data_IF_257020280240
#
_entry.id   IF_257020280240
#
_cell.length_a   1.000
_cell.length_b   1.000
_cell.length_c   1.000
_cell.angle_alpha   90.00
_cell.angle_beta   90.00
_cell.angle_gamma   90.00
#
_symmetry.space_group_name_H-M   'P 1'
#
loop_
_entity.id
_entity.type
_entity.pdbx_description
1 polymer ?
#
# COMPACT_ATOMS: atom_id res chain seq x y z
N UNK A 1 -10.52 -14.95 2.71
CA UNK A 1 -10.74 -16.01 1.71
C UNK A 1 -9.34 -15.88 1.27
N UNK A 2 -8.73 -17.27 1.01
CA UNK A 2 -7.47 -16.94 0.23
C UNK A 2 -8.11 -17.32 -0.94
N UNK A 3 -6.98 -16.43 -2.14
CA UNK A 3 -7.42 -16.17 -3.20
C UNK A 3 -5.86 -16.48 -4.50
N UNK A 4 -6.11 -17.27 -5.12
CA UNK A 4 -5.29 -17.71 -5.90
C UNK A 4 -4.84 -16.61 -6.89
N UNK A 5 -3.77 -16.55 -7.08
CA UNK A 5 -3.00 -14.92 -7.88
C UNK A 5 -1.97 -15.44 -8.51
N UNK A 6 -1.66 -15.28 -9.81
CA UNK A 6 -0.19 -15.54 -10.03
C UNK A 6 0.92 -13.47 -10.35
N UNK A 7 2.12 -13.42 -10.18
CA UNK A 7 2.71 -12.37 -10.79
C UNK A 7 3.56 -12.76 -12.05
N UNK A 8 3.17 -12.02 -12.63
CA UNK A 8 3.97 -11.64 -14.18
C UNK A 8 4.68 -10.48 -14.37
N UNK A 9 5.28 -10.69 -15.73
CA UNK A 9 6.24 -9.60 -16.26
C UNK A 9 6.40 -9.70 -17.86
N UNK A 10 6.65 -8.65 -18.57
CA UNK A 10 7.31 -9.22 -20.02
C UNK A 10 8.07 -10.41 -20.39
N UNK A 11 8.58 -11.39 -19.23
CA UNK A 11 8.98 -12.19 -19.44
C UNK A 11 7.91 -13.79 -19.58
N UNK A 12 7.19 -13.40 -19.38
CA UNK A 12 6.07 -14.76 -19.63
C UNK A 12 5.27 -14.53 -21.14
N UNK A 13 5.30 -13.32 -21.52
CA UNK A 13 5.21 -13.40 -23.07
C UNK A 13 3.58 -13.04 -23.09
N UNK A 14 3.38 -13.08 -24.07
CA UNK A 14 1.94 -13.29 -24.26
C UNK A 14 1.12 -13.84 -23.47
N UNK A 15 -0.24 -13.20 -22.56
CA UNK A 15 -0.88 -14.35 -21.97
C UNK A 15 -2.42 -14.60 -22.26
N UNK A 16 -2.50 -15.70 -22.57
CA UNK A 16 -4.49 -15.93 -22.80
C UNK A 16 -4.97 -15.83 -21.37
N UNK A 17 -5.37 -14.59 -20.75
CA UNK A 17 -6.27 -14.28 -19.52
C UNK A 17 -7.28 -14.73 -19.40
N UNK A 18 -7.91 -15.53 -20.43
CA UNK A 18 -9.79 -15.72 -20.05
C UNK A 18 -9.13 -17.34 -19.85
N UNK A 19 -7.74 -17.93 -20.43
CA UNK A 19 -8.07 -19.34 -20.03
C UNK A 19 -7.32 -19.62 -18.44
N UNK A 20 -6.49 -17.88 -17.96
CA UNK A 20 -5.92 -18.23 -16.85
C UNK A 20 -7.04 -17.66 -15.78
N UNK A 21 -8.15 -17.25 -16.06
CA UNK A 21 -9.42 -17.19 -15.30
C UNK A 21 -10.06 -18.28 -15.05
N UNK A 22 -10.08 -18.97 -16.16
CA UNK A 22 -11.09 -20.22 -16.37
C UNK A 22 -10.30 -21.32 -15.52
N UNK A 23 -9.06 -20.84 -15.50
CA UNK A 23 -8.22 -22.44 -14.87
C UNK A 23 -8.61 -22.06 -13.08
N UNK A 24 -8.88 -21.09 -12.69
CA UNK A 24 -9.03 -20.69 -11.09
C UNK A 24 -8.23 -19.43 -10.51
N UNK A 25 -7.26 -19.08 -11.57
CA UNK A 25 -6.81 -17.59 -11.09
C UNK A 25 -7.82 -16.86 -10.77
N UNK A 26 -7.35 -15.86 -9.47
CA UNK A 26 -8.69 -14.72 -9.23
C UNK A 26 -8.09 -13.29 -9.39
N UNK A 27 -6.92 -12.96 -9.35
CA UNK A 27 -6.06 -11.67 -10.03
C UNK A 27 -4.64 -11.84 -10.63
N UNK A 28 -3.75 -10.83 -10.55
CA UNK A 28 -2.64 -10.92 -11.23
C UNK A 28 -1.88 -9.76 -10.16
N UNK A 29 -0.75 -9.79 -10.21
CA UNK A 29 0.25 -8.95 -9.74
C UNK A 29 1.54 -8.61 -11.08
N UNK A 30 0.86 -7.37 -11.43
CA UNK A 30 1.75 -7.31 -12.84
C UNK A 30 3.07 -6.46 -12.59
N UNK A 31 3.96 -6.74 -13.47
CA UNK A 31 5.01 -5.83 -13.42
C UNK A 31 4.66 -4.51 -14.03
N UNK A 32 5.03 -3.44 -13.26
CA UNK A 32 4.36 -2.12 -14.41
C UNK A 32 6.16 -1.62 -14.59
N UNK A 33 7.04 -1.87 -14.19
CA UNK A 33 8.65 -1.43 -14.69
C UNK A 33 9.64 -1.47 -13.58
N UNK A 34 10.17 -0.67 -13.87
CA UNK A 34 12.00 -0.72 -12.94
C UNK A 34 12.24 0.92 -13.04
N UNK A 35 13.21 0.62 -12.06
CA UNK A 35 14.06 2.12 -12.13
C UNK A 35 13.28 3.36 -12.32
N UNK A 36 14.20 4.47 -12.52
CA UNK A 36 13.15 5.69 -12.25
C UNK A 36 13.51 6.23 -13.84
N UNK A 37 13.36 5.49 -14.75
CA UNK A 37 12.82 5.98 -16.29
C UNK A 37 11.56 5.56 -16.86
N UNK A 38 10.87 6.58 -17.38
CA UNK A 38 9.46 6.01 -18.57
C UNK A 38 10.25 5.20 -19.10
N UNK A 39 11.20 5.04 -19.54
CA UNK A 39 11.83 4.13 -20.45
C UNK A 39 11.72 2.10 -19.89
N UNK A 40 11.68 2.24 -18.89
CA UNK A 40 12.09 1.19 -18.18
C UNK A 40 10.59 0.34 -17.69
N UNK A 41 9.19 0.82 -18.64
CA UNK A 41 7.94 0.83 -18.12
C UNK A 41 8.44 -0.82 -19.04
N UNK A 42 7.65 -1.71 -18.27
CA UNK A 42 7.19 -3.13 -18.26
C UNK A 42 6.69 -3.18 -20.04
N UNK A 43 7.32 -4.14 -21.13
CA UNK A 43 6.66 -4.22 -22.70
C UNK A 43 5.26 -4.91 -22.28
N UNK A 44 4.81 -5.29 -21.31
CA UNK A 44 3.85 -5.87 -21.49
C UNK A 44 2.62 -5.38 -20.53
N UNK A 45 3.52 -4.37 -19.96
CA UNK A 45 2.48 -3.64 -18.87
C UNK A 45 1.01 -3.58 -19.14
N UNK A 46 0.88 -2.42 -19.95
CA UNK A 46 -0.59 -1.72 -20.63
C UNK A 46 -1.30 -3.47 -20.71
N UNK A 47 -0.77 -3.96 -21.91
CA UNK A 47 -1.69 -4.81 -22.47
C UNK A 47 -2.36 -5.96 -20.97
N UNK A 48 -1.35 -6.15 -20.78
CA UNK A 48 -1.66 -7.30 -19.24
C UNK A 48 -2.56 -6.62 -18.53
N UNK A 49 -2.35 -5.67 -17.55
CA UNK A 49 -3.56 -4.76 -16.57
C UNK A 49 -4.78 -4.89 -17.71
N UNK A 50 -4.99 -4.37 -18.99
CA UNK A 50 -6.50 -4.18 -19.19
C UNK A 50 -6.72 -5.67 -19.65
N UNK A 51 -6.25 -6.30 -20.11
CA UNK A 51 -6.37 -7.73 -20.51
C UNK A 51 -7.06 -8.67 -19.06
N UNK A 52 -6.06 -8.51 -18.66
CA UNK A 52 -6.56 -9.39 -17.36
C UNK A 52 -7.63 -8.33 -16.37
N UNK A 53 -7.69 -7.47 -16.27
CA UNK A 53 -9.22 -7.16 -15.86
C UNK A 53 -10.45 -6.81 -16.95
N UNK A 54 -10.51 -7.27 -17.96
CA UNK A 54 -11.44 -7.70 -18.81
C UNK A 54 -11.34 -9.24 -18.97
N UNK A 55 -11.35 -9.68 -18.59
CA UNK A 55 -11.58 -11.30 -18.12
C UNK A 55 -11.23 -11.29 -16.86
N UNK A 56 -11.69 -10.20 -16.29
CA UNK A 56 -12.67 -10.43 -14.93
C UNK A 56 -11.76 -10.66 -13.70
N UNK A 57 -9.88 -10.85 -14.28
CA UNK A 57 -9.50 -10.44 -12.88
C UNK A 57 -9.38 -9.23 -11.71
N UNK A 58 -9.05 -9.91 -10.63
CA UNK A 58 -8.33 -8.39 -9.79
C UNK A 58 -6.97 -8.29 -10.36
N UNK A 59 -6.50 -6.76 -10.69
CA UNK A 59 -5.14 -6.05 -10.87
C UNK A 59 -4.45 -5.83 -9.54
N UNK A 60 -3.35 -5.92 -9.35
CA UNK A 60 -2.45 -5.12 -8.30
C UNK A 60 -1.01 -5.15 -9.17
N UNK A 61 -0.07 -4.23 -8.96
CA UNK A 61 1.09 -4.14 -9.39
C UNK A 61 2.23 -4.36 -8.53
N UNK A 62 3.65 -4.06 -9.48
CA UNK A 62 5.03 -4.10 -8.79
C UNK A 62 5.95 -3.12 -9.49
N UNK A 63 6.93 -2.76 -8.96
CA UNK A 63 7.71 -1.58 -9.13
C UNK A 63 9.15 -2.60 -8.97
N UNK A 64 9.89 -2.59 -9.52
CA UNK A 64 11.36 -3.76 -9.68
C UNK A 64 12.25 -2.08 -9.57
N UNK A 65 12.84 -2.23 -7.92
CA UNK A 65 13.74 -1.27 -7.62
C UNK A 65 14.81 -1.43 -7.91
N UNK A 66 15.94 0.00 -8.45
CA UNK A 66 17.26 -0.16 -8.45
C UNK A 66 17.83 0.99 -7.91
N UNK A 67 17.23 1.52 -6.95
CA UNK A 67 17.55 2.78 -6.33
C UNK A 67 18.75 2.87 -5.22
N UNK A 68 19.76 3.66 -5.82
CA UNK A 68 21.07 3.79 -5.19
C UNK A 68 20.83 4.57 -3.70
N UNK A 69 19.97 5.29 -3.75
CA UNK A 69 19.83 6.61 -2.35
C UNK A 69 18.45 6.76 -2.72
N UNK A 70 17.67 7.71 -1.46
CA UNK A 70 16.41 8.19 -1.19
C UNK A 70 16.36 8.77 -1.98
N UNK A 71 17.00 9.68 -2.71
CA UNK A 71 16.73 10.68 -3.72
C UNK A 71 15.73 10.04 -4.91
N UNK A 72 16.72 8.69 -5.33
CA UNK A 72 16.61 8.02 -6.53
C UNK A 72 15.28 7.25 -5.94
N UNK A 73 14.69 6.64 -4.86
CA UNK A 73 13.84 5.94 -4.96
C UNK A 73 12.50 6.73 -4.81
N UNK A 74 12.83 8.12 -4.63
CA UNK A 74 11.88 9.33 -4.76
C UNK A 74 11.50 9.32 -6.18
N UNK A 75 12.94 9.89 -7.46
CA UNK A 75 12.62 9.41 -8.59
C UNK A 75 12.08 8.56 -9.40
N UNK A 76 12.64 6.92 -9.00
CA UNK A 76 11.62 5.76 -9.08
C UNK A 76 10.05 5.78 -9.05
N UNK A 77 9.52 6.35 -7.55
CA UNK A 77 8.29 6.44 -7.51
C UNK A 77 7.57 7.67 -8.11
N UNK A 78 8.06 8.20 -8.79
CA UNK A 78 7.72 9.45 -9.73
C UNK A 78 7.36 8.64 -11.08
N UNK A 79 8.59 7.99 -11.67
CA UNK A 79 8.16 7.37 -12.56
C UNK A 79 6.80 6.30 -12.57
N UNK A 80 6.90 5.78 -11.08
CA UNK A 80 6.23 4.71 -11.18
C UNK A 80 4.32 5.03 -10.91
N UNK A 81 4.58 5.91 -10.79
CA UNK A 81 3.31 6.75 -10.30
C UNK A 81 2.71 7.30 -12.02
N UNK A 82 3.16 7.88 -12.59
CA UNK A 82 3.10 8.27 -13.97
C UNK A 82 2.60 6.87 -14.81
N UNK A 83 3.40 5.72 -14.67
CA UNK A 83 2.75 4.64 -15.37
C UNK A 83 2.02 4.05 -15.11
N UNK A 84 1.35 3.97 -13.63
CA UNK A 84 0.58 3.10 -12.89
C UNK A 84 -0.77 3.89 -12.65
N UNK A 85 -1.13 5.58 -12.89
CA UNK A 85 -1.83 6.64 -12.27
C UNK A 85 -3.13 6.31 -13.65
N UNK A 86 -2.52 5.95 -14.83
CA UNK A 86 -3.82 5.79 -15.90
C UNK A 86 -4.71 4.46 -15.38
N UNK A 87 -4.59 3.82 -14.43
CA UNK A 87 -4.51 2.32 -13.84
C UNK A 87 -5.47 2.38 -12.80
N UNK A 88 -5.45 3.45 -11.99
CA UNK A 88 -5.59 3.77 -10.27
C UNK A 88 -6.97 2.89 -10.50
N UNK A 89 -7.85 3.39 -10.74
CA UNK A 89 -9.48 2.87 -10.09
C UNK A 89 -9.35 1.02 -11.03
N UNK A 90 -8.72 0.40 -11.22
CA UNK A 90 -8.15 -1.51 -11.10
C UNK A 90 -6.65 -1.93 -10.12
N UNK A 91 -6.33 -0.76 -9.65
CA UNK A 91 -5.77 -1.12 -9.03
C UNK A 91 -5.38 -1.73 -7.47
N UNK A 92 -5.52 -2.82 -7.34
CA UNK A 92 -5.55 -2.99 -5.70
C UNK A 92 -4.59 -2.68 -4.65
N UNK A 93 -3.08 -2.89 -4.96
CA UNK A 93 -2.18 -2.54 -4.19
C UNK A 93 -1.18 -2.18 -5.05
N UNK A 94 -0.14 -1.97 -5.19
CA UNK A 94 1.46 -1.68 -5.40
C UNK A 94 2.59 -2.42 -4.57
N UNK A 95 3.06 -3.16 -4.61
CA UNK A 95 4.77 -3.75 -4.18
C UNK A 95 5.92 -3.31 -4.71
N UNK A 96 6.64 -2.90 -3.59
CA UNK A 96 7.97 -2.19 -4.05
C UNK A 96 9.07 -3.59 -4.21
N UNK A 97 9.64 -3.73 -4.86
CA UNK A 97 10.45 -5.38 -5.00
C UNK A 97 11.59 -5.17 -5.68
N UNK A 98 12.90 -4.97 -3.89
CA UNK A 98 13.57 -4.75 -3.77
C UNK A 98 14.77 -5.53 -3.61
N UNK A 99 15.43 -6.44 -4.08
CA UNK A 99 16.02 -7.74 -3.99
C UNK A 99 17.69 -7.93 -4.25
N UNK A 100 18.09 -9.10 -4.39
CA UNK A 100 19.45 -9.63 -5.01
C UNK A 100 20.21 -9.35 -6.13
N UNK A 101 18.88 -9.12 -7.16
CA UNK A 101 19.28 -8.22 -8.33
C UNK A 101 19.49 -6.40 -7.90
N UNK A 102 18.64 -6.04 -7.48
CA UNK A 102 18.46 -4.55 -7.04
C UNK A 102 20.45 -4.47 -6.07
N UNK A 103 20.59 -5.45 -5.32
CA UNK A 103 21.81 -4.85 -4.46
C UNK A 103 22.79 -5.41 -5.49
N UNK A 104 22.80 -6.65 -6.27
CA UNK A 104 23.84 -6.70 -7.33
C UNK A 104 23.82 -5.41 -8.73
N UNK A 105 23.48 -4.67 -8.60
CA UNK A 105 23.06 -3.27 -9.81
C UNK A 105 23.97 -2.32 -8.53
N UNK A 106 23.83 -2.16 -7.82
CA UNK A 106 23.96 -1.67 -6.90
C UNK A 106 25.34 -1.81 -6.36
N UNK A 107 25.99 -2.74 -6.01
CA UNK A 107 27.06 -3.31 -5.90
C UNK A 107 27.90 -3.34 -7.06
N UNK A 108 27.53 -3.00 -8.85
CA UNK A 108 28.18 -2.76 -9.93
C UNK A 108 28.50 -1.55 -9.99
N UNK A 109 27.85 -0.99 -9.39
CA UNK A 109 28.17 0.76 -9.61
C UNK A 109 28.80 1.61 -8.62
N UNK A 110 28.60 1.19 -7.28
CA UNK A 110 29.12 1.54 -6.00
C UNK A 110 30.38 0.80 -5.59
N UNK A 111 31.09 -0.36 -6.25
CA UNK A 111 31.96 -1.39 -6.03
C UNK A 111 31.95 -2.00 -4.22
N UNK A 112 30.43 -2.11 -3.79
CA UNK A 112 30.28 -2.53 -2.44
C UNK A 112 28.58 -2.65 -2.54
N UNK A 113 28.47 -3.59 -1.46
CA UNK A 113 27.02 -3.82 -1.24
C UNK A 113 26.20 -2.71 -0.57
N UNK A 114 24.77 -2.10 -0.97
CA UNK A 114 24.11 -1.36 -0.11
C UNK A 114 24.37 -1.94 1.74
N UNK A 115 24.71 -0.64 2.36
CA UNK A 115 24.13 -1.11 4.10
C UNK A 115 22.36 -1.41 4.08
N UNK A 116 22.50 -2.51 5.15
CA UNK A 116 20.79 -2.47 5.93
C UNK A 116 19.87 -1.28 5.84
N UNK A 117 20.49 -0.33 6.59
CA UNK A 117 19.83 1.28 7.03
C UNK A 117 19.88 1.53 5.64
N UNK A 118 20.76 1.80 4.35
CA UNK A 118 20.45 2.35 3.34
C UNK A 118 18.86 1.20 2.45
N UNK A 119 18.79 0.55 2.36
CA UNK A 119 18.25 -0.15 1.73
C UNK A 119 16.47 -0.03 2.56
N UNK A 120 16.72 -0.20 3.68
CA UNK A 120 15.33 0.38 4.22
C UNK A 120 15.13 1.73 4.45
N UNK A 121 15.52 2.50 4.54
CA UNK A 121 15.73 4.36 3.71
C UNK A 121 15.25 3.95 2.87
N UNK A 122 15.43 3.90 1.68
CA UNK A 122 15.14 3.81 -0.01
C UNK A 122 13.87 2.95 0.52
N UNK A 123 13.74 1.79 0.59
CA UNK A 123 12.07 1.12 0.13
C UNK A 123 11.43 2.00 1.21
N UNK A 124 11.36 2.47 2.67
CA UNK A 124 10.77 3.27 3.27
C UNK A 124 10.02 4.98 2.59
N UNK A 125 11.33 5.47 1.99
CA UNK A 125 10.85 6.52 0.98
C UNK A 125 10.05 6.07 -0.61
N UNK A 126 10.38 4.57 -0.81
CA UNK A 126 9.18 4.61 -1.94
C UNK A 126 7.83 4.24 -1.62
N UNK A 127 8.02 3.40 -0.80
CA UNK A 127 6.55 3.50 0.12
C UNK A 127 5.61 4.06 0.61
N UNK A 128 6.80 4.86 1.16
CA UNK A 128 5.98 6.19 1.74
C UNK A 128 5.39 7.12 1.32
N UNK A 129 6.04 7.51 0.04
CA UNK A 129 5.97 8.55 -0.99
C UNK A 129 4.34 8.03 -1.94
N UNK A 130 4.46 6.79 -1.84
CA UNK A 130 3.33 5.80 -2.62
C UNK A 130 2.13 5.88 -1.40
N UNK A 131 1.82 5.83 0.00
CA UNK A 131 1.36 6.20 0.46
C UNK A 131 0.44 7.16 0.91
N UNK A 132 1.77 8.46 0.85
CA UNK A 132 1.11 9.81 0.88
C UNK A 132 0.12 9.98 -0.71
N UNK A 133 0.27 9.63 -1.63
CA UNK A 133 -0.52 9.58 -2.87
C UNK A 133 -1.49 8.76 -3.05
N UNK A 134 -1.87 8.29 -2.13
CA UNK A 134 -2.91 6.98 -1.55
C UNK A 134 -2.80 5.75 -2.13
N UNK A 135 -2.05 5.49 -2.77
CA UNK A 135 -2.15 4.03 -2.84
C UNK A 135 -1.62 2.95 -1.55
N UNK A 136 -1.98 1.37 -2.17
CA UNK A 136 -1.98 0.51 -0.81
C UNK A 136 -0.46 -0.22 -0.73
N UNK A 137 0.65 0.77 -0.51
CA UNK A 137 2.15 0.15 -0.41
C UNK A 137 2.17 -1.38 -0.11
N UNK A 138 2.89 -2.45 -0.77
CA UNK A 138 3.15 -3.84 -0.16
C UNK A 138 4.36 -3.70 -0.11
N UNK A 139 5.35 -4.26 0.95
CA UNK A 139 6.74 -4.66 0.83
C UNK A 139 6.90 -6.38 0.12
N UNK A 140 7.31 -6.22 -0.71
CA UNK A 140 8.08 -7.85 -1.08
C UNK A 140 9.34 -8.31 -0.61
N UNK A 141 9.22 -9.31 -0.27
CA UNK A 141 10.80 -9.92 0.45
C UNK A 141 10.34 -11.31 -0.12
N UNK A 142 11.62 -11.39 0.27
CA UNK A 142 12.18 -13.51 1.03
C UNK A 142 12.55 -13.82 2.40
N UNK A 143 12.35 -14.85 2.59
CA UNK A 143 13.04 -15.09 4.19
C UNK A 143 14.07 -14.44 4.28
N UNK A 144 15.37 -14.63 3.47
CA UNK A 144 16.21 -14.12 3.97
C UNK A 144 16.35 -12.23 4.19
N UNK A 145 15.63 -11.71 3.38
CA UNK A 145 15.84 -10.43 3.47
C UNK A 145 14.80 -9.86 4.86
N UNK A 146 13.69 -10.56 5.04
CA UNK A 146 12.95 -10.39 6.49
C UNK A 146 13.87 -10.45 7.47
N UNK A 147 15.10 -11.96 7.83
CA UNK A 147 15.22 -11.86 8.67
C UNK A 147 16.46 -11.39 8.89
N UNK A 148 17.56 -10.94 7.65
CA UNK A 148 18.93 -10.45 7.99
C UNK A 148 18.64 -8.95 7.47
N UNK A 149 18.27 -8.04 6.63
CA UNK A 149 17.69 -6.66 5.89
C UNK A 149 17.03 -5.63 6.35
N UNK A 150 15.56 -6.62 6.25
CA UNK A 150 14.55 -5.41 6.90
C UNK A 150 14.33 -5.44 8.08
N UNK A 151 14.52 -4.29 9.39
CA UNK A 151 14.49 -3.77 10.02
C UNK A 151 12.94 -4.33 11.00
N UNK A 152 12.93 -4.63 11.96
CA UNK A 152 11.31 -4.90 12.61
C UNK A 152 10.75 -3.66 12.33
N UNK A 153 10.81 -2.19 12.46
CA UNK A 153 10.42 -1.29 12.24
C UNK A 153 9.75 -1.45 10.59
N UNK A 154 10.54 -1.50 9.45
CA UNK A 154 10.14 -1.73 8.03
C UNK A 154 9.48 -2.37 8.31
N UNK A 155 9.60 -3.33 8.90
CA UNK A 155 8.52 -4.56 8.43
C UNK A 155 7.01 -4.49 9.37
N UNK A 156 6.99 -3.44 10.49
CA UNK A 156 5.84 -3.61 10.82
C UNK A 156 4.86 -2.16 10.24
N UNK A 157 5.73 -1.71 9.34
CA UNK A 157 4.97 -0.62 8.47
C UNK A 157 4.34 -0.62 7.42
N UNK A 158 4.11 -2.13 6.97
CA UNK A 158 3.51 -1.98 5.35
C UNK A 158 3.16 -3.37 5.79
N UNK A 159 1.99 -3.81 4.45
CA UNK A 159 1.65 -5.17 4.00
C UNK A 159 2.41 -5.50 3.40
N UNK A 160 3.16 -7.07 3.62
CA UNK A 160 4.05 -8.23 3.24
C UNK A 160 3.59 -8.85 2.13
N UNK A 161 4.38 -8.58 0.94
CA UNK A 161 4.21 -10.01 0.00
C UNK A 161 5.76 -11.05 0.14
N UNK A 162 5.63 -11.70 0.59
CA UNK A 162 6.44 -12.91 1.12
C UNK A 162 6.85 -13.56 0.43
N UNK A 163 7.60 -14.06 -0.63
CA UNK A 163 8.18 -14.96 -1.44
C UNK A 163 8.78 -16.45 0.03
N UNK A 164 8.04 -17.29 -0.03
CA UNK A 164 8.06 -18.41 0.80
C UNK A 164 7.24 -19.58 0.61
N UNK A 165 8.11 -20.46 -0.08
CA UNK A 165 7.72 -21.83 -0.85
C UNK A 165 6.91 -22.40 -0.18
N UNK A 166 7.07 -22.67 1.47
CA UNK A 166 6.68 -23.75 2.34
C UNK A 166 5.05 -24.21 2.29
N UNK A 167 4.31 -24.65 2.56
CA UNK A 167 3.11 -24.89 2.76
C UNK A 167 2.01 -23.89 3.00
N UNK A 168 2.67 -23.07 3.55
CA UNK A 168 2.20 -21.76 4.19
C UNK A 168 3.43 -20.90 5.10
N UNK A 169 2.96 -19.62 5.15
CA UNK A 169 3.56 -18.26 5.36
C UNK A 169 4.33 -18.15 6.99
N UNK A 170 5.73 -18.46 6.87
CA UNK A 170 6.32 -18.35 8.39
C UNK A 170 5.93 -17.87 9.19
N UNK A 171 5.41 -16.19 8.80
CA UNK A 171 5.06 -15.16 9.58
C UNK A 171 3.59 -14.75 8.41
N UNK A 172 2.65 -14.13 9.20
CA UNK A 172 1.88 -13.21 9.09
C UNK A 172 1.67 -12.20 7.30
N UNK A 173 1.67 -12.54 6.48
CA UNK A 173 1.86 -11.52 5.11
C UNK A 173 0.19 -11.10 4.61
N UNK A 174 0.48 -10.33 3.73
CA UNK A 174 -1.28 -9.89 2.96
C UNK A 174 -1.03 -10.93 1.65
N UNK A 175 0.06 -11.43 0.87
CA UNK A 175 0.48 -11.77 -0.13
C UNK A 175 1.78 -12.87 0.19
N UNK A 176 1.81 -14.00 0.02
CA UNK A 176 2.83 -15.17 -0.03
C UNK A 176 2.75 -15.75 -1.39
N UNK A 177 4.07 -15.62 -2.08
CA UNK A 177 4.87 -15.88 -3.22
C UNK A 177 4.68 -17.54 -2.91
N UNK A 178 3.90 -18.43 -3.02
CA UNK A 178 4.16 -20.07 -3.03
C UNK A 178 5.07 -20.69 -3.92
N UNK A 179 5.55 -20.18 -5.08
CA UNK A 179 6.30 -20.96 -6.06
C UNK A 179 6.39 -19.94 -6.99
N UNK A 180 7.98 -20.43 -7.92
CA UNK A 180 8.76 -19.50 -8.87
C UNK A 180 8.41 -20.63 -10.30
N UNK A 181 7.93 -21.31 -10.38
CA UNK A 181 7.72 -22.65 -11.46
C UNK A 181 6.22 -23.08 -11.59
N UNK A 182 5.17 -22.74 -11.40
CA UNK A 182 3.96 -22.77 -11.33
C UNK A 182 3.48 -22.87 -12.56
N UNK A 183 2.45 -23.43 -13.26
CA UNK A 183 2.17 -23.63 -14.80
C UNK A 183 0.70 -23.51 -14.84
N UNK A 184 -0.09 -22.78 -15.57
CA UNK A 184 -1.11 -22.21 -15.29
C UNK A 184 -1.61 -22.04 -16.80
N UNK A 185 -2.98 -22.55 -16.74
CA UNK A 185 -3.57 -22.46 -18.80
C UNK A 185 -3.31 -21.01 -19.29
N UNK A 186 -2.78 -21.06 -20.49
CA UNK A 186 -2.64 -19.79 -21.14
C UNK A 186 -1.69 -19.22 -21.04
N UNK A 187 -0.33 -18.85 -20.14
CA UNK A 187 1.26 -19.12 -20.16
C UNK A 187 1.68 -19.79 -20.76
N UNK A 188 2.60 -19.41 -21.12
CA UNK A 188 3.63 -20.06 -21.87
C UNK A 188 4.89 -20.60 -20.45
N UNK A 189 5.56 -21.73 -19.87
CA UNK A 189 6.42 -22.22 -19.82
C UNK A 189 6.29 -21.59 -17.88
N UNK A 190 7.25 -21.48 -16.87
CA UNK A 190 6.84 -21.08 -15.77
C UNK A 190 6.19 -20.10 -15.15
N UNK A 191 5.24 -19.82 -14.21
CA UNK A 191 4.67 -18.70 -13.83
C UNK A 191 4.78 -19.03 -12.30
N UNK A 192 4.79 -17.65 -11.49
CA UNK A 192 4.80 -17.38 -10.29
C UNK A 192 3.35 -17.52 -9.43
N UNK A 193 3.22 -18.13 -8.18
CA UNK A 193 2.13 -18.31 -7.86
C UNK A 193 2.38 -17.97 -6.51
N UNK A 194 0.97 -17.11 -6.61
CA UNK A 194 0.49 -16.29 -5.29
C UNK A 194 -0.61 -17.29 -4.56
N UNK A 195 -0.61 -16.73 -3.12
CA UNK A 195 -1.92 -17.10 -2.25
C UNK A 195 -2.48 -15.20 -1.79
N UNK A 196 -3.29 -14.42 -1.80
CA UNK A 196 -3.59 -13.55 -1.27
C UNK A 196 -4.69 -13.95 -0.34
N UNK A 197 -4.16 -13.22 0.92
CA UNK A 197 -4.86 -13.38 2.31
C UNK A 197 -5.70 -12.09 2.86
N UNK A 198 -5.31 -10.97 2.27
CA UNK A 198 -5.72 -9.89 2.49
C UNK A 198 -7.61 -9.22 1.37
N UNK A 199 -7.73 -8.56 1.93
CA UNK A 199 -8.58 -7.93 1.27
C UNK A 199 -8.42 -6.34 0.73
N UNK A 200 -7.59 -6.74 0.02
CA UNK A 200 -7.53 -5.42 -0.78
C UNK A 200 -8.58 -4.44 -1.25
N UNK A 201 -9.37 -4.88 -1.99
CA UNK A 201 -10.65 -4.06 -2.40
C UNK A 201 -11.13 -3.53 -1.15
N UNK A 202 -10.85 -3.82 0.14
CA UNK A 202 -11.45 -2.71 1.25
C UNK A 202 -10.23 -1.92 1.76
N UNK A 203 -10.71 -0.95 0.73
CA UNK A 203 -9.31 -0.15 0.56
C UNK A 203 -9.41 0.36 2.18
N UNK A 204 -8.01 0.06 2.85
CA UNK A 204 -8.20 1.10 4.11
C UNK A 204 -8.06 2.42 3.79
N UNK A 205 -9.25 2.85 4.12
CA UNK A 205 -9.95 4.49 3.14
C UNK A 205 -9.41 4.88 4.98
N UNK A 206 -7.65 4.83 4.94
CA UNK A 206 -7.39 5.90 6.56
C UNK A 206 -7.56 6.73 5.88
N UNK A 207 -8.52 7.11 6.75
CA UNK A 207 -9.00 8.34 7.43
C UNK A 207 -7.69 9.21 7.74
N UNK A 208 -6.79 10.06 6.77
CA UNK A 208 -6.19 10.91 7.25
C UNK A 208 -6.57 12.15 8.21
N UNK A 209 -6.07 12.26 9.21
CA UNK A 209 -6.38 13.87 10.03
C UNK A 209 -5.15 14.41 10.15
N UNK A 210 -4.98 16.20 10.16
CA UNK A 210 -4.13 16.64 10.58
C UNK A 210 -3.61 16.97 11.61
N UNK A 211 -4.09 16.43 12.68
CA UNK A 211 -4.24 16.73 14.18
C UNK A 211 -4.09 15.35 14.76
N UNK A 212 -3.00 14.62 15.82
CA UNK A 212 -2.78 13.71 16.28
C UNK A 212 -2.45 14.24 17.71
N UNK A 213 -1.99 15.09 18.02
CA UNK A 213 -1.66 15.76 19.14
C UNK A 213 -3.31 16.00 20.35
N UNK A 214 -2.63 15.42 21.85
CA UNK A 214 -4.09 15.65 22.82
C UNK A 214 -4.14 17.46 22.54
N UNK A 215 -5.32 17.90 22.30
CA UNK A 215 -6.15 18.97 22.29
C UNK A 215 -6.37 19.39 24.01
N UNK A 216 -6.77 20.75 24.42
CA UNK A 216 -7.03 21.50 24.85
C UNK A 216 -7.50 22.53 24.91
N UNK A 217 -8.94 22.75 25.02
CA UNK A 217 -9.79 24.04 24.95
C UNK A 217 -10.84 24.54 26.05
N UNK A 218 -10.75 25.55 26.17
CA UNK A 218 -11.87 25.90 27.54
C UNK A 218 -13.32 26.18 26.65
N UNK A 219 -14.32 25.87 27.58
CA UNK A 219 -15.75 25.53 27.57
C UNK A 219 -15.88 26.87 26.22
N UNK A 220 -17.32 26.34 25.08
CA UNK A 220 -17.36 27.37 24.02
C UNK A 220 -16.21 27.25 23.29
N UNK A 221 -14.74 27.79 23.25
CA UNK A 221 -14.25 27.47 22.31
C UNK A 221 -14.21 26.05 21.69
N UNK A 222 -13.20 26.30 19.88
CA UNK A 222 -13.50 25.38 19.36
C UNK A 222 -12.09 24.84 18.57
N UNK A 223 -11.69 24.02 18.33
CA UNK A 223 -10.59 23.43 17.03
C UNK A 223 -11.26 22.97 15.82
N UNK A 224 -10.98 23.51 14.83
CA UNK A 224 -11.05 22.94 13.35
C UNK A 224 -10.13 21.55 13.01
N UNK A 225 -10.34 20.91 12.90
CA UNK A 225 -9.29 19.34 12.08
C UNK A 225 -9.67 19.02 11.00
N UNK A 226 -8.74 19.20 10.06
CA UNK A 226 -8.97 18.54 8.24
C UNK A 226 -8.86 17.23 8.19
N UNK A 227 -9.42 16.58 7.89
CA UNK A 227 -9.20 14.83 7.29
C UNK A 227 -9.50 14.83 5.47
N UNK A 228 -8.30 13.97 5.00
CA UNK A 228 -8.34 13.36 3.89
C UNK A 228 -8.61 12.07 4.05
N UNK A 229 -10.03 12.07 2.68
CA UNK A 229 -10.41 11.06 2.59
C UNK A 229 -10.88 10.49 1.10
N UNK A 230 -11.02 9.99 0.09
CA UNK A 230 -12.15 9.82 -0.65
C UNK A 230 -13.35 10.12 -0.62
N UNK A 231 -13.56 8.81 0.45
CA UNK A 231 -14.70 8.51 0.83
C UNK A 231 -15.16 9.57 2.02
N UNK A 232 -16.70 9.62 2.46
CA UNK A 232 -17.35 10.51 3.61
C UNK A 232 -16.81 9.75 4.72
N UNK A 233 -16.34 10.95 5.47
CA UNK A 233 -15.41 10.66 6.97
C UNK A 233 -16.78 10.85 8.40
N UNK A 234 -16.89 9.43 9.49
CA UNK A 234 -17.36 10.19 10.54
C UNK A 234 -16.31 10.42 11.52
N UNK A 235 -16.81 11.14 12.00
CA UNK A 235 -15.58 11.98 13.10
C UNK A 235 -16.86 11.89 14.24
N UNK A 236 -16.09 10.71 15.62
CA UNK A 236 -17.01 11.09 16.53
C UNK A 236 -16.02 11.06 18.07
N UNK A 237 -17.07 11.39 18.65
CA UNK A 237 -16.48 11.08 20.37
C UNK A 237 -16.84 9.97 21.27
N UNK A 238 -15.48 9.74 22.26
CA UNK A 238 -15.92 8.62 22.70
C UNK A 238 -16.96 8.44 24.15
N UNK A 239 -16.87 9.54 24.30
CA UNK A 239 -17.77 10.03 25.37
C UNK A 239 -19.16 11.30 25.25
N UNK A 240 -20.70 11.25 25.12
CA UNK A 240 -20.75 12.17 24.85
C UNK A 240 -21.15 13.16 25.76
N UNK A 241 -21.65 14.36 25.09
CA UNK A 241 -22.03 15.66 25.88
C UNK A 241 -20.44 16.13 26.26
N UNK A 242 -19.27 16.16 25.97
CA UNK A 242 -17.84 16.60 26.20
C UNK A 242 -17.45 17.60 25.01
N UNK A 243 -17.81 16.81 23.75
CA UNK A 243 -17.77 18.03 22.54
C UNK A 243 -18.81 17.51 21.29
N UNK A 244 -19.06 18.84 20.75
CA UNK A 244 -19.86 19.29 19.54
C UNK A 244 -19.05 18.77 18.31
N UNK A 245 -19.23 17.87 17.83
CA UNK A 245 -18.32 17.93 16.01
C UNK A 245 -19.50 18.19 15.42
N UNK A 246 -19.05 19.17 14.79
CA UNK A 246 -19.84 19.89 13.56
C UNK A 246 -19.01 19.40 12.02
N UNK A 247 -19.55 19.02 11.00
CA UNK A 247 -19.15 18.92 9.97
C UNK A 247 -19.16 19.77 9.03
N UNK A 248 -17.89 20.32 8.09
CA UNK A 248 -18.68 21.12 6.66
C UNK A 248 -18.62 20.69 5.70
N UNK A 249 -19.05 21.24 4.89
CA UNK A 249 -19.22 20.34 3.23
C UNK A 249 -17.60 19.75 2.96
N UNK A 250 -17.50 18.47 2.15
CA UNK A 250 -16.10 18.18 1.83
C UNK A 250 -16.12 18.84 0.27
N UNK A 251 -15.09 18.75 0.44
CA UNK A 251 -14.39 19.17 -1.10
C UNK A 251 -13.28 17.97 -1.24
N UNK A 252 -13.62 17.79 -2.56
CA UNK A 252 -12.58 16.64 -3.03
C UNK A 252 -12.23 15.28 -2.53
N UNK A 253 -11.27 15.43 -1.52
CA UNK A 253 -10.63 13.97 -0.57
C UNK A 253 -10.75 14.72 0.68
N UNK A 254 -10.97 16.27 1.30
CA UNK A 254 -10.69 16.91 1.73
C UNK A 254 -11.88 17.06 2.96
N UNK A 255 -12.00 17.51 4.22
CA UNK A 255 -13.56 17.56 4.98
C UNK A 255 -12.64 18.10 6.22
N UNK A 256 -13.38 19.39 6.74
CA UNK A 256 -13.28 20.24 7.98
C UNK A 256 -14.03 19.79 9.07
N UNK A 257 -13.98 19.29 10.47
CA UNK A 257 -14.80 19.05 11.30
C UNK A 257 -14.45 20.22 12.21
N UNK A 258 -15.58 20.95 12.97
CA UNK A 258 -14.99 22.04 13.87
C UNK A 258 -15.51 20.89 14.98
N UNK A 259 -14.68 20.66 16.43
CA UNK A 259 -14.58 20.57 17.81
C UNK A 259 -14.64 21.22 18.68
N UNK A 260 -16.10 21.22 19.10
CA UNK A 260 -16.56 22.29 19.58
C UNK A 260 -16.51 22.20 21.23
N UNK A 261 -15.73 22.46 22.40
CA UNK A 261 -16.03 22.26 23.96
C UNK A 261 -17.44 22.70 25.05
N UNK A 262 -17.82 21.87 25.25
CA UNK A 262 -19.52 21.77 25.62
C UNK A 262 -19.30 21.07 27.24
N UNK A 263 -18.75 20.08 27.49
CA UNK A 263 -17.89 19.79 28.86
C UNK A 263 -17.83 20.47 29.52
N UNK A 264 -17.77 19.99 30.83
CA UNK A 264 -17.14 20.66 31.95
C UNK A 264 -15.86 21.01 31.98
N UNK A 265 -14.96 21.95 32.95
CA UNK A 265 -13.70 21.94 32.84
C UNK A 265 -13.38 20.57 33.43
N UNK A 266 -12.27 19.78 33.03
CA UNK A 266 -11.41 18.96 33.75
C UNK A 266 -11.79 17.71 32.78
N UNK A 267 -13.17 17.53 32.21
CA UNK A 267 -13.50 16.87 31.38
C UNK A 267 -12.78 16.38 30.17
N UNK A 268 -12.65 15.03 29.32
CA UNK A 268 -12.02 14.64 28.35
C UNK A 268 -13.15 13.30 27.89
N UNK A 269 -12.26 13.16 26.25
CA UNK A 269 -12.96 12.05 25.58
C UNK A 269 -11.66 11.59 24.99
N UNK A 270 -12.10 10.44 23.90
CA UNK A 270 -11.22 10.88 22.83
C UNK A 270 -11.48 10.78 21.29
N UNK A 271 -11.30 11.57 20.45
CA UNK A 271 -11.85 11.72 19.22
C UNK A 271 -11.34 10.36 18.24
N UNK A 272 -12.49 10.20 17.36
CA UNK A 272 -12.17 8.93 16.52
C UNK A 272 -12.75 9.25 15.25
N UNK A 273 -11.65 8.43 13.75
CA UNK A 273 -12.05 8.81 12.76
C UNK A 273 -12.51 7.60 12.07
N UNK A 274 -13.77 7.39 10.91
CA UNK A 274 -13.60 5.95 10.23
C UNK A 274 -14.02 6.53 9.14
N UNK A 275 -14.10 5.57 8.02
CA UNK A 275 -14.53 5.71 6.59
C UNK A 275 -15.38 4.82 6.78
N UNK A 276 -16.87 4.79 5.83
CA UNK A 276 -17.60 3.82 6.00
C UNK A 276 -17.41 2.56 5.88
N UNK A 277 -17.66 1.73 6.86
CA UNK A 277 -17.50 0.12 7.10
C UNK A 277 -16.12 -0.26 8.04
N UNK A 278 -15.65 0.91 8.21
CA UNK A 278 -14.40 0.75 8.90
C UNK A 278 -14.49 0.83 10.73
N UNK A 279 -14.10 0.47 11.52
CA UNK A 279 -13.98 0.37 12.68
C UNK A 279 -13.31 1.69 13.02
N UNK A 280 -14.04 2.51 14.17
CA UNK A 280 -13.44 4.11 14.50
C UNK A 280 -12.06 4.01 14.88
N UNK A 281 -11.18 4.43 14.37
CA UNK A 281 -9.96 4.56 14.92
C UNK A 281 -9.88 5.77 15.78
N UNK A 282 -9.13 5.98 17.27
CA UNK A 282 -8.80 6.60 18.05
C UNK A 282 -7.63 7.77 17.67
N UNK A 283 -8.23 9.08 17.36
CA UNK A 283 -6.59 10.03 17.06
C UNK A 283 -5.79 10.72 17.84
N UNK A 284 -6.69 11.31 18.62
CA UNK A 284 -6.15 12.10 20.18
C UNK A 284 -7.27 11.94 21.44
N UNK A 285 -6.93 12.51 22.23
CA UNK A 285 -7.83 13.30 22.82
C UNK A 285 -8.18 14.61 23.41
N UNK A 286 -9.32 15.18 23.71
CA UNK A 286 -9.80 15.90 24.14
C UNK A 286 -10.49 17.18 25.07
N UNK A 287 -9.61 17.76 25.96
CA UNK A 287 -10.09 18.41 26.61
C UNK A 287 -10.54 19.53 26.58
N UNK A 288 -11.25 19.61 27.85
CA UNK A 288 -11.95 20.65 28.24
C UNK A 288 -11.27 21.79 29.56
N UNK A 289 -11.03 22.61 29.39
CA UNK A 289 -10.28 23.81 30.61
C UNK A 289 -11.36 24.73 30.81
#
# INVERSE_FOLDING_TARGET
MNERWIDVSAHNGTIDWAKAAASGIRGAILRAGYGNSVSQTDSQFKSNISAAAAAGLKTAVYWFGYADSESDALAEWSVCKQVIEPYRGSILFLAYDYEYASVNYYRKMHGTAPSNELINSMVGTFLGAAKKDGWNPVLYLNNDYRTNIYSAETLGLWDLWLADYSAGPDVACAVQQTSNSGTVPGISGTVDLDIVFHDFSKTATSVQIDTTMDLSRPHGQYYTVKTVCPQQVSVTAGTGGIVTIVPFPKSGNEQLFALVAVGFTGTETGIYTAAPGEKPLKRFIFRVT
#
